data_IF_198962021737
#
_entry.id   IF_198962021737
#
_cell.length_a   1.000
_cell.length_b   1.000
_cell.length_c   1.000
_cell.angle_alpha   90.00
_cell.angle_beta   90.00
_cell.angle_gamma   90.00
#
_symmetry.space_group_name_H-M   'P 1'
#
loop_
_entity.id
_entity.type
_entity.pdbx_description
1 polymer ?
#
# COMPACT_ATOMS: atom_id res chain seq x y z
N UNK A 1 -14.40 -22.79 -7.33
CA UNK A 1 -15.14 -22.35 -8.17
C UNK A 1 -14.33 -21.32 -9.79
N UNK A 2 -14.20 -22.04 -10.62
CA UNK A 2 -13.68 -21.00 -11.75
C UNK A 2 -14.43 -19.06 -11.40
N UNK A 3 -13.49 -18.79 -11.31
CA UNK A 3 -13.98 -17.10 -11.76
C UNK A 3 -14.06 -16.69 -12.99
N UNK A 4 -15.23 -16.06 -12.87
CA UNK A 4 -15.22 -14.97 -14.18
C UNK A 4 -15.15 -14.02 -14.53
N UNK A 5 -14.89 -13.58 -15.50
CA UNK A 5 -13.81 -12.56 -16.09
C UNK A 5 -15.20 -11.35 -16.49
N UNK A 6 -16.56 -11.77 -16.94
CA UNK A 6 -17.65 -10.68 -16.71
C UNK A 6 -17.99 -10.28 -14.89
N UNK A 7 -18.07 -11.21 -14.64
CA UNK A 7 -18.20 -10.76 -12.89
C UNK A 7 -16.75 -9.51 -12.48
N UNK A 8 -15.71 -10.18 -12.74
CA UNK A 8 -14.75 -9.25 -12.46
C UNK A 8 -15.26 -7.82 -13.38
N UNK A 9 -15.40 -7.83 -14.26
CA UNK A 9 -15.66 -6.08 -15.01
C UNK A 9 -16.72 -5.54 -14.38
N UNK A 10 -17.69 -5.80 -13.99
CA UNK A 10 -18.88 -5.87 -13.47
C UNK A 10 -18.40 -5.17 -11.81
N UNK A 11 -17.37 -5.79 -11.47
CA UNK A 11 -17.21 -5.44 -9.81
C UNK A 11 -16.21 -4.34 -10.05
N UNK A 12 -15.80 -4.01 -10.79
CA UNK A 12 -15.00 -2.94 -11.36
C UNK A 12 -15.80 -1.85 -11.08
N UNK A 13 -16.36 -2.03 -12.30
CA UNK A 13 -17.14 -1.02 -12.83
C UNK A 13 -17.65 -0.16 -11.29
N UNK A 14 -18.57 -1.46 -11.27
CA UNK A 14 -19.60 -0.65 -9.38
C UNK A 14 -18.71 -0.65 -8.54
N UNK A 15 -17.63 -1.21 -8.14
CA UNK A 15 -16.82 -1.36 -6.78
C UNK A 15 -15.34 -1.53 -7.30
N UNK A 16 -14.54 -0.91 -7.97
CA UNK A 16 -13.34 -0.67 -8.17
C UNK A 16 -12.98 0.54 -7.29
N UNK A 17 -13.50 1.59 -6.82
CA UNK A 17 -12.89 2.27 -6.13
C UNK A 17 -12.35 1.70 -4.91
N UNK A 18 -13.73 0.95 -4.32
CA UNK A 18 -13.49 -0.09 -3.08
C UNK A 18 -12.67 -1.33 -3.40
N UNK A 19 -12.36 -1.37 -4.44
CA UNK A 19 -11.44 -2.70 -4.93
C UNK A 19 -12.01 -3.79 -4.47
N UNK A 20 -13.60 -3.87 -4.62
CA UNK A 20 -14.32 -5.28 -4.43
C UNK A 20 -14.26 -6.33 -6.24
N UNK A 21 -13.66 -5.97 -7.21
CA UNK A 21 -13.03 -6.77 -8.45
C UNK A 21 -11.96 -7.43 -7.64
N UNK A 22 -10.73 -6.79 -6.90
CA UNK A 22 -9.53 -7.49 -5.93
C UNK A 22 -10.14 -8.99 -5.12
N UNK A 23 -11.20 -8.40 -4.40
CA UNK A 23 -11.70 -9.80 -3.28
C UNK A 23 -12.09 -10.79 -4.20
N UNK A 24 -12.80 -10.09 -5.07
CA UNK A 24 -13.39 -11.49 -6.29
C UNK A 24 -12.19 -12.05 -6.63
N UNK A 25 -10.94 -11.70 -7.10
CA UNK A 25 -9.85 -12.02 -7.38
C UNK A 25 -8.87 -12.33 -6.14
N UNK A 26 -9.48 -12.79 -4.77
CA UNK A 26 -8.59 -13.29 -3.85
C UNK A 26 -7.12 -12.57 -4.07
N UNK A 27 -7.18 -11.13 -4.02
CA UNK A 27 -6.24 -10.33 -4.06
C UNK A 27 -6.03 -9.16 -2.92
N UNK A 28 -6.42 -10.01 -1.67
CA UNK A 28 -7.01 -8.84 -0.48
C UNK A 28 -6.15 -7.93 -0.29
N UNK A 29 -4.68 -8.33 0.22
CA UNK A 29 -3.45 -6.64 0.27
C UNK A 29 -3.59 -6.05 -1.20
N UNK A 30 -4.51 -6.16 -2.04
CA UNK A 30 -4.61 -5.05 -3.29
C UNK A 30 -5.73 -4.35 -2.47
N UNK A 31 -7.03 -5.34 -2.15
CA UNK A 31 -8.18 -4.69 -2.02
C UNK A 31 -7.86 -3.66 -0.85
N UNK A 32 -7.09 -4.17 0.06
CA UNK A 32 -7.39 -3.28 1.72
C UNK A 32 -6.26 -2.34 0.95
N UNK A 33 -5.14 -2.51 0.09
CA UNK A 33 -4.63 -0.37 0.17
C UNK A 33 -5.37 0.31 -1.04
N UNK A 34 -6.38 -0.75 -2.06
CA UNK A 34 -7.45 0.82 -2.71
C UNK A 34 -8.46 1.07 -1.45
N UNK A 35 -9.12 0.60 -0.75
CA UNK A 35 -9.58 0.62 0.34
C UNK A 35 -8.89 2.28 1.31
N UNK A 36 -7.77 1.76 1.82
CA UNK A 36 -7.04 2.34 2.54
C UNK A 36 -6.46 3.99 1.50
N UNK A 37 -6.60 4.09 0.28
CA UNK A 37 -6.05 4.99 -0.45
C UNK A 37 -7.19 5.93 -1.52
N UNK A 38 -8.34 5.55 -0.91
CA UNK A 38 -9.99 5.66 -2.09
C UNK A 38 -10.35 5.58 -3.24
N UNK A 39 -9.77 4.44 -3.89
CA UNK A 39 -9.48 3.77 -4.95
C UNK A 39 -8.20 3.65 -5.77
N UNK A 40 -6.95 3.45 -4.87
CA UNK A 40 -6.13 3.63 -5.52
C UNK A 40 -5.35 4.89 -5.72
N UNK A 41 -4.92 5.96 -5.08
CA UNK A 41 -4.36 7.22 -5.94
C UNK A 41 -5.54 7.78 -6.91
N UNK A 42 -7.11 8.22 -6.51
CA UNK A 42 -7.39 9.03 -7.09
C UNK A 42 -8.20 7.90 -8.51
N UNK A 43 -8.18 7.00 -8.05
CA UNK A 43 -9.13 6.27 -9.34
C UNK A 43 -7.88 5.95 -10.43
N UNK A 44 -6.87 6.01 -10.32
CA UNK A 44 -5.57 5.44 -11.46
C UNK A 44 -5.34 4.22 -11.58
N UNK A 45 -5.80 3.45 -9.92
CA UNK A 45 -5.43 2.34 -9.91
C UNK A 45 -6.55 1.27 -10.57
N UNK A 46 -7.78 1.25 -10.54
CA UNK A 46 -9.08 0.80 -11.06
C UNK A 46 -8.86 1.10 -12.55
N UNK A 47 -7.92 1.59 -13.02
CA UNK A 47 -8.06 1.97 -14.95
C UNK A 47 -6.95 1.25 -15.30
N UNK A 48 -5.50 1.06 -14.37
CA UNK A 48 -4.58 0.18 -14.81
C UNK A 48 -4.70 -1.31 -14.59
N UNK A 49 -5.98 -1.26 -13.87
CA UNK A 49 -6.78 -2.92 -13.39
C UNK A 49 -7.61 -3.23 -14.52
N UNK A 50 -8.07 -2.75 -15.26
CA UNK A 50 -8.98 -2.65 -16.24
C UNK A 50 -7.96 -3.12 -17.37
N UNK A 51 -7.02 -3.01 -17.65
CA UNK A 51 -6.01 -3.83 -18.52
C UNK A 51 -6.14 -4.80 -18.24
N UNK A 52 -5.71 -5.36 -16.76
CA UNK A 52 -4.70 -6.07 -16.45
C UNK A 52 -5.71 -6.95 -15.87
N UNK A 53 -6.72 -7.07 -15.73
CA UNK A 53 -8.13 -8.20 -15.37
C UNK A 53 -8.37 -9.36 -16.33
N UNK A 54 -8.09 -9.07 -17.18
CA UNK A 54 -8.05 -10.82 -17.59
C UNK A 54 -6.67 -11.70 -17.48
N UNK A 55 -5.50 -11.05 -17.23
CA UNK A 55 -4.32 -11.73 -16.29
C UNK A 55 -4.58 -12.00 -14.88
N UNK A 56 -5.35 -11.53 -14.50
CA UNK A 56 -5.84 -11.81 -13.04
C UNK A 56 -6.74 -12.65 -12.31
N UNK A 57 -7.70 -12.97 -13.85
CA UNK A 57 -8.75 -14.10 -14.05
C UNK A 57 -7.96 -15.09 -13.99
N UNK A 58 -6.98 -15.43 -15.19
CA UNK A 58 -6.34 -16.22 -15.02
C UNK A 58 -5.37 -16.39 -14.29
N UNK A 59 -4.62 -15.76 -13.60
CA UNK A 59 -4.07 -16.09 -11.97
C UNK A 59 -5.11 -17.06 -11.30
N UNK A 60 -6.28 -16.45 -10.61
CA UNK A 60 -7.36 -16.84 -10.03
C UNK A 60 -8.13 -18.22 -10.57
N UNK A 61 -7.59 -18.38 -11.21
CA UNK A 61 -7.96 -19.61 -11.78
C UNK A 61 -6.98 -20.78 -11.66
N UNK A 62 -6.04 -20.35 -11.95
CA UNK A 62 -4.02 -21.38 -12.26
C UNK A 62 -4.74 -21.79 -13.58
N UNK A 63 -4.84 -21.30 -14.63
CA UNK A 63 -4.83 -21.48 -15.79
C UNK A 63 -3.56 -22.10 -16.42
N UNK A 64 -3.96 -23.43 -16.88
CA UNK A 64 -2.50 -24.27 -17.24
C UNK A 64 -1.29 -23.11 -18.22
N UNK A 65 -1.65 -22.21 -18.88
CA UNK A 65 -0.83 -21.58 -19.76
C UNK A 65 0.02 -20.54 -19.05
N UNK A 66 -0.93 -19.77 -18.25
CA UNK A 66 -0.34 -18.86 -16.74
C UNK A 66 0.89 -19.82 -15.99
N UNK A 67 0.31 -20.40 -15.35
CA UNK A 67 1.08 -21.34 -14.28
C UNK A 67 2.56 -21.84 -15.16
N UNK A 68 2.80 -22.32 -16.36
CA UNK A 68 3.78 -22.82 -17.52
C UNK A 68 4.46 -21.33 -17.76
N UNK A 69 4.08 -20.47 -17.95
CA UNK A 69 4.50 -19.11 -18.23
C UNK A 69 5.56 -18.45 -16.36
N UNK A 70 4.10 -18.35 -15.68
CA UNK A 70 4.95 -17.84 -14.20
C UNK A 70 6.23 -19.01 -13.99
N UNK A 71 5.98 -20.22 -14.09
CA UNK A 71 7.13 -21.25 -14.23
C UNK A 71 8.51 -20.70 -14.98
N UNK A 72 8.01 -21.26 -16.18
CA UNK A 72 9.45 -20.18 -16.98
C UNK A 72 10.07 -19.05 -16.79
N UNK A 73 8.97 -18.09 -15.81
CA UNK A 73 10.08 -17.11 -15.69
C UNK A 73 10.64 -17.11 -14.01
N UNK A 74 10.28 -18.08 -13.59
CA UNK A 74 10.47 -18.31 -11.98
C UNK A 74 12.16 -19.08 -12.26
N UNK A 75 12.06 -19.76 -13.11
CA UNK A 75 13.53 -20.63 -14.11
C UNK A 75 14.29 -19.82 -14.10
N UNK A 76 13.89 -18.72 -15.23
CA UNK A 76 14.79 -17.84 -15.78
C UNK A 76 15.32 -17.10 -15.00
N UNK A 77 14.67 -15.98 -13.82
CA UNK A 77 15.02 -15.18 -12.81
C UNK A 77 14.68 -15.61 -11.27
N UNK A 78 16.42 -15.91 -10.69
CA UNK A 78 16.17 -16.02 -9.55
C UNK A 78 15.55 -15.62 -8.33
N UNK A 79 15.63 -14.17 -8.77
CA UNK A 79 14.25 -12.84 -8.05
C UNK A 79 13.98 -12.26 -9.05
N UNK A 80 12.19 -11.78 -8.48
CA UNK A 80 11.45 -11.01 -9.14
C UNK A 80 12.04 -9.95 -9.89
N UNK A 81 12.01 -9.50 -10.81
CA UNK A 81 12.24 -8.37 -12.39
C UNK A 81 12.27 -7.16 -10.97
N UNK A 82 12.80 -6.05 -11.53
CA UNK A 82 11.85 -4.92 -10.68
C UNK A 82 10.55 -4.38 -11.69
N UNK A 83 9.50 -3.83 -10.69
CA UNK A 83 8.49 -3.57 -11.65
C UNK A 83 8.09 -1.81 -11.35
N UNK A 84 8.33 -1.55 -11.97
CA UNK A 84 8.48 0.09 -11.95
C UNK A 84 6.76 0.70 -11.22
N UNK A 85 6.39 -0.24 -11.45
CA UNK A 85 4.82 0.75 -11.27
C UNK A 85 4.64 0.12 -9.29
N UNK A 86 5.20 -0.79 -9.26
CA UNK A 86 5.51 -1.54 -7.96
C UNK A 86 6.18 -0.51 -6.99
N UNK A 87 7.03 -0.24 -7.54
CA UNK A 87 8.19 0.31 -6.95
C UNK A 87 7.74 1.91 -6.73
N UNK A 88 7.13 2.59 -7.65
CA UNK A 88 6.19 3.74 -7.42
C UNK A 88 5.49 3.72 -6.26
N UNK A 89 4.36 2.23 -6.50
CA UNK A 89 3.45 2.89 -5.91
C UNK A 89 3.93 2.32 -4.41
N UNK A 90 4.76 1.91 -4.09
CA UNK A 90 5.72 1.57 -2.40
C UNK A 90 6.01 3.19 -2.20
N UNK A 91 6.58 3.98 -2.29
CA UNK A 91 6.75 5.44 -2.35
C UNK A 91 5.49 6.48 -2.21
N UNK A 92 4.66 5.59 -2.81
CA UNK A 92 3.59 6.76 -2.80
C UNK A 92 3.07 6.54 -1.58
N UNK A 93 2.38 5.32 -1.24
CA UNK A 93 1.41 4.72 0.07
C UNK A 93 2.61 5.06 0.93
N UNK A 94 4.05 4.28 0.72
CA UNK A 94 4.67 4.09 1.86
C UNK A 94 4.66 6.10 2.78
N UNK A 95 5.26 6.91 1.52
CA UNK A 95 4.99 8.57 2.31
C UNK A 95 3.56 8.87 2.59
N UNK A 96 2.77 8.86 1.80
CA UNK A 96 1.38 8.80 2.55
C UNK A 96 1.01 7.97 3.63
N UNK A 97 1.42 7.13 4.21
CA UNK A 97 1.31 6.79 5.95
C UNK A 97 2.70 6.89 6.83
N UNK A 98 3.73 7.23 6.41
CA UNK A 98 4.42 8.56 7.10
C UNK A 98 3.81 9.71 7.03
N UNK A 99 3.46 10.05 5.92
CA UNK A 99 2.85 11.53 6.84
C UNK A 99 1.68 11.64 7.63
N UNK A 100 0.93 10.64 7.43
CA UNK A 100 -0.19 10.77 8.15
C UNK A 100 0.00 10.14 9.71
N UNK A 101 1.19 9.18 9.71
CA UNK A 101 1.32 9.39 11.25
C UNK A 101 1.84 10.09 11.73
N UNK A 102 2.91 11.05 11.22
CA UNK A 102 3.65 12.27 11.75
C UNK A 102 2.36 13.31 12.11
N UNK A 103 1.47 13.22 11.47
CA UNK A 103 0.38 14.70 11.28
C UNK A 103 -0.36 14.08 12.66
N UNK A 104 -0.82 13.03 13.14
CA UNK A 104 -1.45 12.00 13.86
C UNK A 104 -0.64 12.69 15.49
N UNK A 105 0.88 12.96 15.39
CA UNK A 105 1.24 13.40 16.35
C UNK A 105 1.51 14.82 16.68
N UNK A 106 0.28 15.54 17.79
CA UNK A 106 0.23 16.59 18.39
C UNK A 106 1.88 17.24 17.98
N UNK A 107 1.87 18.78 17.96
CA UNK A 107 3.04 19.45 17.47
C UNK A 107 3.46 20.44 19.46
N UNK A 108 1.85 20.30 20.42
CA UNK A 108 1.79 20.90 21.52
C UNK A 108 2.06 20.15 22.64
N UNK A 109 2.42 20.63 23.82
CA UNK A 109 2.95 19.83 24.61
C UNK A 109 1.58 19.44 25.80
N UNK A 110 0.92 18.13 25.40
CA UNK A 110 -0.10 17.69 26.55
C UNK A 110 -0.14 17.83 27.90
N UNK A 111 -0.53 18.27 28.83
CA UNK A 111 -0.07 17.74 30.45
C UNK A 111 1.49 17.77 30.71
N UNK A 112 1.94 18.76 30.14
CA UNK A 112 3.75 19.36 30.06
C UNK A 112 4.72 18.62 29.14
N UNK A 113 3.94 17.22 28.57
CA UNK A 113 5.05 16.60 28.19
C UNK A 113 4.73 16.90 25.89
N UNK A 114 6.13 16.46 25.88
CA UNK A 114 6.23 16.57 23.88
C UNK A 114 6.09 15.30 23.74
N UNK A 115 5.10 15.06 22.82
CA UNK A 115 5.10 14.03 22.23
C UNK A 115 5.96 14.03 20.59
N UNK A 116 6.25 14.86 20.49
CA UNK A 116 7.49 14.67 19.24
C UNK A 116 8.34 14.12 19.10
N UNK A 117 9.05 13.22 19.73
CA UNK A 117 9.76 12.05 19.72
C UNK A 117 8.80 11.29 18.86
N UNK A 118 7.71 10.91 19.16
CA UNK A 118 6.69 9.90 18.49
C UNK A 118 6.96 10.20 17.17
N UNK A 119 7.32 11.07 16.30
CA UNK A 119 7.57 11.36 14.69
C UNK A 119 8.79 10.08 14.68
N UNK A 120 9.68 10.09 15.29
CA UNK A 120 10.56 9.28 14.85
C UNK A 120 10.34 7.99 14.27
N UNK A 121 9.32 7.71 14.64
CA UNK A 121 8.23 6.63 14.37
C UNK A 121 7.76 6.48 13.32
N UNK A 122 7.86 7.28 12.45
CA UNK A 122 7.26 7.63 11.23
C UNK A 122 8.35 6.64 9.74
N UNK A 123 9.38 6.62 10.26
CA UNK A 123 9.54 5.70 9.17
C UNK A 123 8.88 3.86 9.29
N UNK A 124 8.77 3.54 10.16
CA UNK A 124 8.33 2.71 10.74
C UNK A 124 6.75 2.07 10.38
N UNK A 125 6.05 3.65 10.07
CA UNK A 125 4.34 3.31 8.84
C UNK A 125 5.20 3.44 7.61
N UNK A 126 6.28 4.38 7.01
CA UNK A 126 6.63 4.04 6.13
C UNK A 126 7.39 2.69 5.88
N UNK A 127 8.03 1.84 6.71
CA UNK A 127 8.66 0.66 5.74
C UNK A 127 7.26 -0.70 6.28
N UNK A 128 6.02 -0.62 7.22
CA UNK A 128 5.25 -1.14 7.03
C UNK A 128 4.46 -1.12 5.75
N UNK A 129 4.08 -0.03 5.03
CA UNK A 129 3.65 0.54 4.25
C UNK A 129 3.92 -0.38 2.77
N UNK A 130 5.25 0.12 3.00
CA UNK A 130 6.37 -0.69 1.60
C UNK A 130 6.30 -2.33 1.73
N UNK A 131 6.31 -2.85 2.80
CA UNK A 131 6.39 -4.31 3.08
C UNK A 131 5.07 -4.69 2.55
N UNK A 132 3.52 -4.20 3.32
CA UNK A 132 2.52 -4.35 2.48
C UNK A 132 2.34 -4.62 1.23
N UNK A 133 3.30 -3.19 0.04
CA UNK A 133 2.84 -3.36 -0.90
C UNK A 133 3.57 -4.35 -1.65
N UNK A 134 5.01 -5.01 -0.86
CA UNK A 134 5.78 -5.23 -1.59
C UNK A 134 5.26 -6.52 -1.29
N UNK A 135 4.36 -7.11 -1.05
CA UNK A 135 4.06 -8.14 -0.66
C UNK A 135 3.07 -9.13 -1.02
N UNK A 136 2.56 -8.56 -2.00
CA UNK A 136 1.31 -8.65 -3.53
C UNK A 136 1.48 -9.66 -4.15
N UNK A 137 0.65 -10.39 -4.22
CA UNK A 137 0.71 -11.62 -5.30
C UNK A 137 1.96 -13.01 -5.53
N UNK A 138 2.68 -12.80 -6.39
CA UNK A 138 3.79 -13.50 -6.53
C UNK A 138 4.98 -13.31 -6.01
N UNK A 139 5.24 -11.90 -5.27
CA UNK A 139 6.33 -12.03 -4.26
C UNK A 139 5.64 -11.96 -3.05
N UNK A 140 6.49 -11.97 -2.45
CA UNK A 140 6.53 -12.46 -0.82
C UNK A 140 8.26 -11.42 -0.79
N UNK A 141 8.09 -10.74 0.88
CA UNK A 141 9.47 -10.51 0.73
C UNK A 141 9.57 -9.98 2.45
N UNK A 142 10.57 -10.26 3.38
CA UNK A 142 10.60 -9.85 4.92
C UNK A 142 10.70 -7.96 5.16
N UNK A 143 9.56 -8.32 6.34
CA UNK A 143 9.65 -7.12 6.96
C UNK A 143 11.13 -6.38 7.65
N UNK A 144 11.87 -6.89 7.99
CA UNK A 144 13.27 -6.69 8.25
C UNK A 144 13.97 -5.72 7.37
N UNK A 145 13.71 -5.76 6.11
CA UNK A 145 14.62 -5.23 5.18
C UNK A 145 14.06 -3.78 4.76
N UNK A 146 12.88 -4.12 4.80
CA UNK A 146 12.03 -2.67 4.87
C UNK A 146 11.91 -1.54 5.91
N UNK A 147 12.37 -2.28 7.17
CA UNK A 147 12.70 -1.81 8.29
C UNK A 147 14.24 -1.12 8.63
N UNK A 148 14.99 -1.86 8.03
CA UNK A 148 16.20 -1.41 8.07
C UNK A 148 16.66 -0.14 7.01
N UNK A 149 16.06 -0.05 5.89
CA UNK A 149 15.75 0.52 4.87
C UNK A 149 15.53 2.58 5.29
N UNK A 150 14.44 1.87 5.80
CA UNK A 150 13.44 3.11 6.39
C UNK A 150 14.69 3.64 7.60
N UNK A 151 14.73 3.04 8.35
CA UNK A 151 15.32 3.35 9.77
C UNK A 151 17.37 4.08 9.27
N UNK A 152 17.52 3.54 8.38
CA UNK A 152 19.10 3.67 7.72
C UNK A 152 19.25 5.25 7.74
N UNK A 153 18.06 6.20 7.51
CA UNK A 153 17.67 7.68 6.98
C UNK A 153 17.76 8.25 8.30
N UNK A 154 17.10 7.85 9.53
CA UNK A 154 17.39 8.70 10.47
C UNK A 154 18.09 9.68 11.13
N UNK A 155 19.46 9.34 10.86
CA UNK A 155 20.47 10.11 11.17
C UNK A 155 20.64 11.42 10.41
N UNK A 156 19.79 11.67 8.87
CA UNK A 156 19.77 12.63 7.97
C UNK A 156 18.62 13.18 8.61
N UNK A 157 17.68 12.86 9.30
CA UNK A 157 16.30 13.14 9.68
C UNK A 157 16.55 14.16 11.19
N UNK A 158 17.84 14.36 11.84
CA UNK A 158 18.10 14.73 12.88
C UNK A 158 18.43 16.44 12.73
N UNK A 159 18.62 17.12 11.32
CA UNK A 159 18.99 18.46 10.89
C UNK A 159 17.92 18.55 9.54
N UNK A 160 17.17 17.27 9.18
CA UNK A 160 16.38 18.20 8.01
C UNK A 160 15.16 17.01 8.04
N UNK A 161 14.26 17.59 8.67
CA UNK A 161 13.02 16.78 8.89
C UNK A 161 12.18 16.01 7.95
N UNK A 162 12.48 17.17 6.97
CA UNK A 162 11.92 16.65 5.69
C UNK A 162 12.67 15.75 4.90
N UNK A 163 13.65 15.24 5.13
CA UNK A 163 14.32 14.25 4.55
C UNK A 163 14.09 12.82 5.40
N UNK A 164 13.00 12.44 5.92
CA UNK A 164 12.04 11.76 6.03
C UNK A 164 11.43 10.99 5.03
N UNK A 165 11.34 11.78 3.89
CA UNK A 165 10.48 11.41 2.38
C UNK A 165 12.06 10.02 2.25
N UNK A 166 13.21 10.42 2.14
CA UNK A 166 13.64 9.32 1.47
C UNK A 166 14.52 7.93 2.75
N UNK A 167 13.46 7.73 3.76
CA UNK A 167 12.95 6.34 4.25
C UNK A 167 12.27 6.09 3.11
N UNK A 168 11.46 6.24 2.93
CA UNK A 168 10.18 5.31 2.03
C UNK A 168 11.28 4.71 0.95
N UNK A 169 11.89 5.80 -0.21
CA UNK A 169 13.22 5.55 -1.13
C UNK A 169 13.91 3.91 -0.33
N UNK A 170 14.46 4.68 0.57
CA UNK A 170 15.35 3.52 1.17
C UNK A 170 14.79 2.22 1.38
N UNK A 171 13.75 2.13 2.36
CA UNK A 171 12.88 0.87 2.35
C UNK A 171 12.51 0.04 1.17
N UNK A 172 12.06 1.21 0.16
CA UNK A 172 11.85 0.01 -1.15
C UNK A 172 12.82 -0.09 -1.70
N UNK A 173 13.97 0.28 -1.88
CA UNK A 173 15.07 0.02 -2.42
C UNK A 173 15.90 -1.38 -1.67
N UNK A 174 16.01 -1.43 -0.52
CA UNK A 174 16.02 -2.82 0.57
C UNK A 174 15.72 -3.61 0.19
N UNK A 175 14.33 -3.31 0.47
CA UNK A 175 13.33 -4.79 -0.23
C UNK A 175 13.48 -5.15 -1.61
N UNK A 176 14.06 -4.22 -2.50
CA UNK A 176 13.81 -4.89 -3.94
C UNK A 176 15.37 -5.35 -4.38
N UNK A 177 16.57 -5.14 -3.60
CA UNK A 177 17.96 -5.64 -3.31
C UNK A 177 18.01 -6.73 -2.89
N UNK A 178 17.18 -6.97 -1.26
CA UNK A 178 17.49 -8.32 -0.27
C UNK A 178 16.23 -8.52 -0.07
N UNK A 179 15.48 -7.75 0.18
CA UNK A 179 14.01 -8.32 1.08
C UNK A 179 13.08 -9.06 0.24
N UNK A 180 13.34 -9.23 -1.91
CA UNK A 180 12.08 -9.44 -2.34
C UNK A 180 12.52 -11.29 -3.09
N UNK A 181 11.40 -12.11 -2.78
CA UNK A 181 11.28 -13.19 -3.44
C UNK A 181 10.11 -13.99 -3.92
N UNK A 182 10.63 -14.78 -4.28
CA UNK A 182 9.39 -15.35 -5.42
C UNK A 182 8.34 -16.55 -4.19
N UNK A 183 6.98 -15.47 -4.77
CA UNK A 183 5.95 -16.45 -3.58
C UNK A 183 5.53 -17.96 -4.76
N UNK A 184 6.13 -19.09 -4.06
CA UNK A 184 6.48 -20.55 -5.01
C UNK A 184 4.88 -21.01 -4.45
N UNK A 185 4.49 -20.73 -3.40
CA UNK A 185 3.07 -21.40 -2.89
C UNK A 185 1.86 -20.90 -3.07
N UNK A 186 0.88 -21.34 -3.98
CA UNK A 186 -0.44 -20.55 -4.20
C UNK A 186 -0.93 -19.98 -2.96
N UNK A 187 -1.77 -18.90 -3.20
CA UNK A 187 -2.21 -17.87 -2.45
C UNK A 187 -3.56 -19.20 -2.09
N UNK A 188 -3.96 -18.98 -0.65
CA UNK A 188 -5.06 -19.56 -0.16
C UNK A 188 -6.28 -19.39 -0.63
N UNK A 189 -7.32 -20.55 -0.80
CA UNK A 189 -8.76 -20.17 -1.61
C UNK A 189 -9.53 -19.68 -0.67
N UNK A 190 -10.17 -19.11 -0.47
CA UNK A 190 -11.63 -18.43 0.38
C UNK A 190 -11.97 -17.77 -0.61
N UNK A 191 -13.56 -17.71 -0.01
CA UNK A 191 -14.56 -17.41 -0.50
C UNK A 191 -14.69 -15.48 -0.40
N UNK A 192 -15.49 -15.11 -1.07
CA UNK A 192 -15.76 -13.72 -1.54
C UNK A 192 -15.80 -13.04 0.09
N UNK A 193 -17.14 -13.82 0.77
CA UNK A 193 -17.73 -12.90 2.07
C UNK A 193 -16.98 -13.51 2.94
N UNK A 194 -15.93 -14.18 3.54
CA UNK A 194 -15.08 -14.64 4.01
C UNK A 194 -13.90 -13.40 3.82
N UNK A 195 -13.42 -13.19 2.41
CA UNK A 195 -12.66 -11.75 2.19
C UNK A 195 -13.26 -10.54 2.68
N UNK A 196 -14.61 -10.27 2.46
CA UNK A 196 -15.28 -9.44 2.80
C UNK A 196 -15.63 -8.93 4.42
N UNK A 197 -15.63 -10.14 5.04
CA UNK A 197 -15.59 -10.55 6.75
C UNK A 197 -14.61 -9.73 7.29
N UNK A 198 -13.26 -9.96 5.90
CA UNK A 198 -12.31 -9.97 7.04
C UNK A 198 -11.80 -7.96 6.92
N UNK A 199 -11.96 -7.59 5.79
CA UNK A 199 -12.32 -6.04 5.69
C UNK A 199 -13.48 -5.40 5.92
N UNK A 200 -14.51 -5.90 6.54
CA UNK A 200 -15.40 -5.47 7.75
C UNK A 200 -15.10 -5.42 9.21
N UNK A 201 -13.90 -6.52 9.53
CA UNK A 201 -13.21 -6.25 11.17
C UNK A 201 -12.12 -4.85 10.85
N UNK A 202 -11.38 -5.07 9.76
CA UNK A 202 -10.25 -3.44 9.07
C UNK A 202 -10.76 -2.65 9.20
N UNK A 203 -12.35 -2.59 9.07
CA UNK A 203 -12.97 -1.22 8.82
C UNK A 203 -13.27 -0.71 9.85
N UNK A 204 -13.65 -1.68 11.11
CA UNK A 204 -13.70 -0.67 12.43
C UNK A 204 -12.25 -0.10 13.02
N UNK A 205 -11.45 -0.84 12.36
CA UNK A 205 -9.91 0.12 13.15
C UNK A 205 -9.38 1.21 12.25
N UNK A 206 -10.16 1.05 10.70
CA UNK A 206 -10.20 2.28 9.98
C UNK A 206 -10.68 3.58 10.22
N UNK A 207 -11.81 3.29 10.46
CA UNK A 207 -12.25 4.78 11.23
C UNK A 207 -11.58 5.74 11.74
N UNK A 208 -10.64 5.05 11.92
CA UNK A 208 -9.46 6.02 13.23
C UNK A 208 -8.27 6.08 12.27
N UNK A 209 -8.03 5.63 10.70
CA UNK A 209 -7.60 6.14 9.87
C UNK A 209 -8.19 7.24 8.77
N UNK A 210 -9.55 7.19 8.91
CA UNK A 210 -10.30 8.22 8.27
C UNK A 210 -10.46 9.13 8.69
N UNK A 211 -10.70 9.11 10.31
CA UNK A 211 -10.96 10.47 11.15
C UNK A 211 -9.61 10.95 10.83
N UNK A 212 -8.38 10.59 10.55
CA UNK A 212 -6.59 11.28 10.64
C UNK A 212 -6.68 11.94 9.28
N UNK A 213 -6.86 11.10 8.32
CA UNK A 213 -6.89 11.26 7.09
C UNK A 213 -8.03 12.60 6.36
N UNK A 214 -8.70 12.70 7.18
CA UNK A 214 -9.96 13.78 7.05
C UNK A 214 -9.53 15.07 8.22
N UNK A 215 -9.26 14.44 9.50
CA UNK A 215 -8.63 15.60 10.15
C UNK A 215 -7.39 16.48 9.67
N UNK A 216 -6.38 15.68 8.74
CA UNK A 216 -5.57 16.19 7.72
C UNK A 216 -6.17 17.05 6.54
N UNK A 217 -6.89 16.40 6.33
CA UNK A 217 -7.47 16.99 4.96
C UNK A 217 -8.10 18.53 5.17
N UNK A 218 -8.78 18.46 6.45
CA UNK A 218 -9.30 19.75 6.76
C UNK A 218 -8.58 20.76 7.51
N UNK A 219 -7.42 20.09 8.12
CA UNK A 219 -5.81 20.44 8.26
C UNK A 219 -5.30 21.87 7.33
N UNK A 220 -5.08 20.58 6.12
CA UNK A 220 -4.88 21.28 4.78
C UNK A 220 -5.51 22.14 4.36
N UNK A 221 -6.95 21.90 4.15
CA UNK A 221 -7.86 23.00 3.75
C UNK A 221 -8.18 24.45 4.95
N UNK A 222 -7.45 24.42 5.79
CA UNK A 222 -7.58 25.48 6.48
C UNK A 222 -6.00 26.23 6.63
N UNK A 223 -4.70 25.57 6.74
CA UNK A 223 -3.48 25.95 6.00
C UNK A 223 -3.98 27.17 4.46
N UNK A 224 -4.60 26.25 3.67
CA UNK A 224 -4.57 27.10 2.42
C UNK A 224 -6.14 28.46 2.97
N UNK A 225 -6.64 27.88 3.19
CA UNK A 225 -7.63 29.43 3.76
C UNK A 225 -6.69 30.44 4.36
N UNK A 226 -5.66 30.11 5.57
CA UNK A 226 -5.23 31.37 6.12
C UNK A 226 -3.49 31.83 5.24
N UNK A 227 -3.14 31.08 4.38
CA UNK A 227 -2.60 31.88 2.81
C UNK A 227 -3.37 32.25 2.00
N UNK A 228 -4.64 31.84 2.01
CA UNK A 228 -5.77 33.25 1.39
C UNK A 228 -5.60 34.16 1.32
N UNK A 229 -5.87 34.73 2.95
CA UNK A 229 -5.67 36.04 3.97
C UNK A 229 -4.38 36.94 3.84
N UNK A 230 -3.61 36.28 3.29
CA UNK A 230 -2.71 36.82 3.50
C UNK A 230 -2.12 37.67 2.18
N UNK A 231 -2.69 37.62 1.08
CA UNK A 231 -2.58 37.98 0.08
C UNK A 231 -3.32 39.45 -0.27
N UNK A 232 -4.20 39.66 0.70
CA UNK A 232 -4.94 40.92 0.09
C UNK A 232 -4.57 41.99 1.99
#
# INVERSE_FOLDING_TARGET
MAKSIIIAYILLIFGGFAGLHLLYLRRDKQAFLYWCTFGGYFGLAPLRDFFRLSSYVKEANNDSQYVADLAQQMRKNKKPPLNVTRFVAKILIGNAWCYLFIAAVPDEKIYGFSLHYLKYLGPFASALAVWLVGNIGRVKGSFKWCLYGAYSILPLTINNFHAINWSCVASAAFYEWKGKEWRRTPLPKHDFFAALGFMNVEQHSNNIHLAVVNSWLWVCGNETDQLGWAMY
#
